data_IF_524015940127
#
_entry.id   IF_524015940127
#
_cell.length_a   1.000
_cell.length_b   1.000
_cell.length_c   1.000
_cell.angle_alpha   90.00
_cell.angle_beta   90.00
_cell.angle_gamma   90.00
#
_symmetry.space_group_name_H-M   'P 1'
#
loop_
_entity.id
_entity.type
_entity.pdbx_description
1 polymer ?
#
# COMPACT_ATOMS: atom_id res chain seq x y z
N UNK A 1 46.95 -18.06 32.17
CA UNK A 1 46.72 -17.57 32.90
C UNK A 1 45.43 -17.28 33.15
N UNK A 2 44.13 -17.62 33.60
CA UNK A 2 43.17 -17.06 33.51
C UNK A 2 42.65 -16.41 34.75
N UNK A 3 41.77 -15.42 34.67
CA UNK A 3 40.50 -15.49 35.40
C UNK A 3 39.62 -14.71 34.11
N UNK A 4 37.94 -14.61 34.29
CA UNK A 4 37.23 -15.03 35.60
C UNK A 4 36.51 -13.77 36.30
N UNK A 5 34.97 -13.60 36.56
CA UNK A 5 34.29 -13.86 35.53
C UNK A 5 33.02 -12.86 35.75
N UNK A 6 31.80 -12.75 35.28
CA UNK A 6 30.47 -12.27 35.45
C UNK A 6 30.40 -10.76 35.00
N UNK A 7 29.53 -9.86 34.79
CA UNK A 7 27.53 -10.11 35.00
C UNK A 7 27.02 -9.40 33.86
N UNK A 8 26.06 -9.55 33.08
CA UNK A 8 24.61 -8.88 33.68
C UNK A 8 24.53 -7.52 33.70
N UNK A 9 23.94 -6.51 33.33
CA UNK A 9 22.36 -6.58 32.39
C UNK A 9 21.49 -5.80 31.42
N UNK A 10 21.04 -5.69 30.59
CA UNK A 10 20.12 -4.53 30.29
C UNK A 10 19.55 -4.43 29.16
N UNK A 11 18.59 -4.04 28.77
CA UNK A 11 17.72 -3.72 27.49
C UNK A 11 18.37 -2.96 26.59
N UNK A 12 18.57 -3.42 25.31
CA UNK A 12 19.08 -2.24 23.95
C UNK A 12 17.50 -2.94 23.40
N UNK A 13 16.57 -1.36 22.80
CA UNK A 13 15.69 -1.99 21.73
C UNK A 13 16.13 -1.95 20.73
N UNK A 14 16.26 -3.20 19.87
CA UNK A 14 16.40 -3.82 18.40
C UNK A 14 15.44 -3.57 17.87
N UNK A 15 14.87 -2.35 17.44
CA UNK A 15 14.00 -2.06 16.45
C UNK A 15 14.68 -2.28 15.23
N UNK A 16 15.38 -3.63 15.11
CA UNK A 16 15.90 -3.95 13.43
C UNK A 16 14.40 -4.40 12.95
N UNK A 17 14.32 -3.21 11.83
CA UNK A 17 13.77 -3.72 10.46
C UNK A 17 13.33 -4.94 9.78
N UNK A 18 11.99 -5.45 9.60
CA UNK A 18 11.55 -6.94 9.74
C UNK A 18 11.05 -6.54 7.88
N UNK A 19 12.14 -7.03 7.00
CA UNK A 19 11.48 -7.28 6.05
C UNK A 19 10.72 -8.97 5.32
N UNK A 20 9.82 -8.54 6.12
CA UNK A 20 9.05 -9.94 6.20
C UNK A 20 7.89 -10.22 5.20
N UNK A 21 7.54 -8.97 4.53
CA UNK A 21 6.23 -9.41 3.83
C UNK A 21 6.43 -10.07 2.38
N UNK A 22 7.49 -9.97 2.17
CA UNK A 22 7.96 -9.86 0.39
C UNK A 22 8.17 -11.56 0.51
N UNK A 23 8.05 -12.47 0.87
CA UNK A 23 9.08 -14.36 1.17
C UNK A 23 7.76 -15.40 1.28
N UNK A 24 6.84 -15.12 0.67
CA UNK A 24 5.54 -16.11 1.18
C UNK A 24 4.85 -16.34 -0.01
N UNK A 25 5.30 -16.64 -0.97
CA UNK A 25 4.62 -17.13 -2.57
C UNK A 25 5.59 -17.56 -3.23
N UNK A 26 5.71 -18.59 -3.08
CA UNK A 26 6.31 -19.96 -4.08
C UNK A 26 6.94 -21.37 -3.46
N UNK A 27 5.36 -22.09 -4.15
CA UNK A 27 5.56 -23.50 -4.67
C UNK A 27 4.04 -24.50 -5.41
N UNK A 28 3.87 -23.42 -5.71
CA UNK A 28 2.43 -24.26 -6.31
C UNK A 28 2.64 -24.45 -8.04
N UNK A 29 2.91 -25.43 -8.58
CA UNK A 29 3.43 -25.86 -10.43
C UNK A 29 2.20 -26.10 -10.99
N UNK A 30 1.27 -25.62 -12.11
CA UNK A 30 0.21 -25.91 -12.71
C UNK A 30 0.83 -26.15 -14.33
N UNK A 31 1.62 -27.04 -14.12
CA UNK A 31 2.10 -27.47 -15.83
C UNK A 31 1.49 -28.86 -16.26
N UNK A 32 -0.09 -28.56 -16.65
CA UNK A 32 -0.71 -29.36 -17.44
C UNK A 32 -2.27 -28.34 -17.54
N UNK A 33 -2.19 -27.91 -18.97
CA UNK A 33 -3.47 -27.92 -19.89
C UNK A 33 -3.40 -26.53 -20.98
N UNK A 34 -3.24 -26.80 -22.10
CA UNK A 34 -3.35 -26.64 -23.28
C UNK A 34 -4.64 -25.69 -23.07
N UNK A 35 -3.90 -24.26 -24.01
CA UNK A 35 -4.91 -23.74 -24.82
C UNK A 35 -5.38 -22.15 -25.17
N UNK A 36 -5.02 -21.58 -24.33
CA UNK A 36 -5.77 -19.83 -24.34
C UNK A 36 -4.38 -19.14 -24.14
N UNK A 37 -4.14 -18.15 -25.11
CA UNK A 37 -3.19 -16.69 -25.25
C UNK A 37 -3.67 -16.18 -24.77
N UNK A 38 -3.56 -15.90 -23.01
CA UNK A 38 -3.54 -14.49 -22.30
C UNK A 38 -4.50 -14.38 -20.86
N UNK A 39 -5.00 -15.49 -20.51
CA UNK A 39 -5.41 -15.61 -19.14
C UNK A 39 -4.85 -14.85 -18.14
N UNK A 40 -3.94 -13.63 -17.81
CA UNK A 40 -3.52 -13.27 -16.64
C UNK A 40 -4.37 -13.84 -15.62
N UNK A 41 -3.67 -14.24 -14.95
CA UNK A 41 -3.80 -14.86 -13.48
C UNK A 41 -4.10 -13.49 -12.55
N UNK A 42 -5.62 -13.10 -12.52
CA UNK A 42 -5.85 -11.89 -11.59
C UNK A 42 -5.44 -12.22 -10.27
N UNK A 43 -4.73 -11.64 -9.54
CA UNK A 43 -4.14 -11.48 -8.07
C UNK A 43 -4.76 -10.30 -7.33
N UNK A 44 -5.45 -10.21 -6.58
CA UNK A 44 -6.27 -9.20 -5.84
C UNK A 44 -5.38 -8.65 -4.57
N UNK A 45 -5.26 -8.04 -4.25
CA UNK A 45 -4.32 -7.70 -2.59
C UNK A 45 -5.13 -6.72 -2.15
N UNK A 46 -5.36 -6.95 -0.86
CA UNK A 46 -5.93 -6.23 -0.02
C UNK A 46 -5.12 -5.74 1.34
N UNK A 47 -5.11 -4.12 1.42
CA UNK A 47 -4.42 -3.88 2.80
C UNK A 47 -5.68 -3.14 3.54
N UNK A 48 -5.49 -3.10 4.80
CA UNK A 48 -6.02 -2.35 6.13
C UNK A 48 -5.95 -1.35 6.59
N UNK A 49 -6.40 -0.20 6.79
CA UNK A 49 -5.98 1.00 6.85
C UNK A 49 -6.87 1.31 8.52
N UNK A 50 -6.18 1.91 9.37
CA UNK A 50 -6.30 2.74 10.51
C UNK A 50 -6.33 3.86 11.28
N UNK A 51 -7.14 4.89 11.37
CA UNK A 51 -7.24 6.19 11.48
C UNK A 51 -5.91 6.72 12.42
N UNK A 52 -5.33 6.22 13.64
CA UNK A 52 -4.89 6.40 14.77
C UNK A 52 -4.02 4.74 14.95
N UNK A 53 -3.12 4.94 15.82
CA UNK A 53 -2.21 4.16 16.85
C UNK A 53 -2.67 3.29 17.78
N UNK A 54 -3.59 4.24 18.55
CA UNK A 54 -5.14 3.51 19.40
C UNK A 54 -5.96 2.77 18.86
N UNK A 55 -6.54 2.99 17.51
CA UNK A 55 -7.31 2.38 16.95
C UNK A 55 -6.79 0.78 16.35
N UNK A 56 -5.18 0.87 15.72
CA UNK A 56 -4.48 -0.03 15.48
C UNK A 56 -3.57 -1.03 16.48
N UNK A 57 -3.71 -0.75 17.82
CA UNK A 57 -3.50 -1.50 19.32
C UNK A 57 -4.67 -1.95 19.05
N UNK A 58 -5.92 -1.68 19.38
CA UNK A 58 -7.20 -2.21 19.88
C UNK A 58 -7.32 -3.20 18.72
N UNK A 59 -7.30 -3.07 17.38
CA UNK A 59 -7.62 -3.87 16.16
C UNK A 59 -6.32 -5.10 16.54
N UNK A 60 -5.61 -4.66 16.59
CA UNK A 60 -4.28 -5.74 16.34
C UNK A 60 -4.66 -6.86 17.82
N UNK A 61 -4.92 -6.61 18.99
CA UNK A 61 -5.63 -7.41 20.35
C UNK A 61 -7.00 -7.97 19.50
N UNK A 62 -7.64 -7.91 18.97
CA UNK A 62 -8.48 -8.47 17.99
C UNK A 62 -7.81 -9.50 16.91
N UNK A 63 -6.31 -9.21 16.76
CA UNK A 63 -5.98 -10.28 15.51
C UNK A 63 -5.85 -9.76 14.16
N UNK A 64 -6.36 -8.63 14.13
CA UNK A 64 -6.51 -7.76 12.52
C UNK A 64 -5.50 -7.13 12.63
N UNK A 65 -4.85 -7.29 11.78
CA UNK A 65 -3.37 -6.63 10.76
C UNK A 65 -4.02 -5.25 10.09
N UNK A 66 -3.56 -4.04 10.69
CA UNK A 66 -3.34 -2.84 10.06
C UNK A 66 -2.37 -1.79 10.29
N UNK A 67 -2.58 -0.91 9.16
CA UNK A 67 -1.40 -0.06 9.28
C UNK A 67 -1.87 1.44 9.42
N UNK A 68 -1.54 2.53 9.68
CA UNK A 68 -1.85 3.86 9.43
C UNK A 68 -1.26 4.71 8.28
N UNK A 69 -2.28 5.87 8.04
CA UNK A 69 -1.58 6.55 6.99
C UNK A 69 -0.25 7.16 6.44
N UNK A 70 0.27 6.99 8.10
CA UNK A 70 1.59 7.95 8.45
C UNK A 70 2.73 6.80 8.00
N UNK A 71 2.23 5.50 8.16
CA UNK A 71 3.57 4.71 7.95
C UNK A 71 3.45 4.11 6.67
N UNK A 72 2.77 4.84 4.99
CA UNK A 72 2.34 4.44 4.21
C UNK A 72 3.46 5.42 3.11
N UNK A 73 4.93 5.07 3.08
CA UNK A 73 6.08 5.42 2.37
C UNK A 73 6.13 4.53 1.47
N UNK A 74 5.77 5.24 -0.30
CA UNK A 74 6.01 6.16 -0.77
C UNK A 74 4.40 6.90 -0.72
N UNK A 75 3.57 6.18 -0.41
CA UNK A 75 2.04 6.56 -0.88
C UNK A 75 0.95 7.22 0.46
N UNK A 76 0.56 8.69 0.02
CA UNK A 76 -0.18 8.98 0.82
C UNK A 76 -1.60 8.57 0.24
N UNK A 77 -2.39 8.49 1.10
CA UNK A 77 -3.88 8.01 0.85
C UNK A 77 -4.89 9.54 1.37
N UNK A 78 -5.74 9.68 0.03
CA UNK A 78 -6.21 11.13 0.20
C UNK A 78 -7.98 10.54 0.00
N UNK A 79 -9.09 11.97 0.90
CA UNK A 79 -10.15 11.62 0.78
C UNK A 79 -10.56 11.39 -1.07
N UNK A 80 -11.37 10.91 -1.45
CA UNK A 80 -12.14 10.47 -2.77
C UNK A 80 -12.29 12.20 -3.29
N UNK A 81 -13.12 12.92 -2.51
CA UNK A 81 -13.40 13.91 -3.08
C UNK A 81 -11.78 14.76 -3.40
N UNK A 82 -10.81 14.91 -3.43
CA UNK A 82 -9.79 15.42 -4.09
C UNK A 82 -9.33 14.41 -5.19
N UNK A 83 -9.32 13.10 -5.46
CA UNK A 83 -9.54 12.89 -7.03
C UNK A 83 -10.48 13.99 -7.78
N UNK A 84 -11.64 14.11 -7.25
CA UNK A 84 -12.82 14.53 -8.16
C UNK A 84 -12.36 15.91 -8.49
N UNK A 85 -11.93 16.72 -7.68
CA UNK A 85 -11.06 17.71 -8.17
C UNK A 85 -9.99 18.06 -8.69
N UNK A 86 -9.37 16.75 -8.67
CA UNK A 86 -8.05 17.25 -9.71
C UNK A 86 -8.51 16.44 -10.97
N UNK A 87 -9.47 16.27 -10.83
CA UNK A 87 -10.44 16.01 -12.63
C UNK A 87 -11.30 17.10 -13.26
N UNK A 88 -11.04 17.98 -12.23
CA UNK A 88 -11.51 19.02 -12.87
C UNK A 88 -10.88 20.01 -13.72
N UNK A 89 -9.60 19.73 -13.28
CA UNK A 89 -8.31 20.51 -14.39
C UNK A 89 -8.09 19.80 -15.29
N UNK A 90 -8.30 18.46 -15.40
CA UNK A 90 -8.18 17.20 -16.83
C UNK A 90 -8.55 18.20 -18.12
N UNK A 91 -7.96 18.67 -19.06
CA UNK A 91 -8.31 19.43 -20.27
C UNK A 91 -8.67 20.67 -19.72
N UNK A 92 -8.51 21.28 -19.27
CA UNK A 92 -8.53 22.59 -18.63
C UNK A 92 -7.78 23.44 -19.42
N UNK A 93 -8.47 24.72 -20.52
CA UNK A 93 -7.17 25.42 -21.02
C UNK A 93 -7.67 26.86 -20.88
N UNK A 94 -7.37 27.71 -20.36
CA UNK A 94 -8.54 28.98 -19.95
C UNK A 94 -7.68 29.77 -21.48
N UNK A 95 -6.76 29.60 -22.22
CA UNK A 95 -6.71 30.35 -23.40
C UNK A 95 -7.64 29.77 -24.26
N UNK A 96 -8.00 28.52 -24.42
CA UNK A 96 -9.15 27.69 -25.46
C UNK A 96 -10.50 28.11 -24.92
N UNK A 97 -10.84 28.40 -23.41
CA UNK A 97 -12.05 28.51 -23.20
C UNK A 97 -12.49 26.88 -22.99
N UNK A 98 -11.47 26.32 -22.73
CA UNK A 98 -11.34 24.92 -22.01
C UNK A 98 -11.76 25.27 -20.63
N UNK A 99 -12.87 24.33 -19.96
CA UNK A 99 -13.24 24.71 -18.80
C UNK A 99 -13.14 23.03 -17.87
N UNK A 100 -12.72 22.76 -18.57
CA UNK A 100 -11.89 21.14 -17.89
C UNK A 100 -13.57 19.99 -17.99
N UNK A 101 -12.90 18.89 -16.84
CA UNK A 101 -13.90 18.25 -16.96
C UNK A 101 -14.92 18.92 -15.82
N UNK A 102 -16.32 18.84 -15.43
CA UNK A 102 -17.27 18.93 -14.74
C UNK A 102 -17.06 18.34 -13.54
N UNK A 103 -17.47 19.14 -12.58
CA UNK A 103 -17.24 18.18 -10.76
C UNK A 103 -18.22 17.13 -10.55
N UNK A 104 -17.81 15.79 -10.64
CA UNK A 104 -18.80 14.56 -10.21
C UNK A 104 -17.85 14.09 -9.12
N UNK A 105 -18.93 13.53 -8.43
CA UNK A 105 -18.48 12.40 -7.14
C UNK A 105 -17.93 11.33 -7.52
N UNK A 106 -16.92 10.76 -6.97
CA UNK A 106 -16.32 9.69 -7.44
C UNK A 106 -17.29 8.55 -6.72
N UNK A 107 -17.51 7.62 -7.37
CA UNK A 107 -18.04 6.22 -6.81
C UNK A 107 -16.98 5.23 -6.22
N UNK A 108 -17.82 4.65 -5.13
CA UNK A 108 -16.94 3.77 -3.89
C UNK A 108 -16.14 3.14 -4.38
N UNK A 109 -15.70 2.44 -5.54
CA UNK A 109 -14.85 1.74 -5.58
C UNK A 109 -14.09 2.46 -7.57
N UNK A 110 -13.45 2.70 -7.83
CA UNK A 110 -12.74 3.33 -9.24
C UNK A 110 -11.35 1.97 -9.34
N UNK A 111 -10.84 1.96 -10.84
CA UNK A 111 -10.29 1.27 -11.20
C UNK A 111 -9.23 2.40 -11.68
N UNK A 112 -7.97 2.12 -11.45
CA UNK A 112 -6.38 3.08 -12.12
C UNK A 112 -5.59 2.06 -12.56
N UNK A 113 -5.02 2.70 -13.76
CA UNK A 113 -3.47 1.88 -13.57
C UNK A 113 -2.67 2.74 -13.57
N UNK A 114 -1.71 2.69 -12.91
CA UNK A 114 -0.47 2.86 -12.23
C UNK A 114 1.04 2.45 -13.32
N UNK A 115 1.29 4.23 -13.56
CA UNK A 115 2.52 3.95 -14.92
C UNK A 115 3.67 4.60 -14.15
N UNK A 116 4.27 3.98 -14.06
CA UNK A 116 6.12 4.82 -13.86
C UNK A 116 6.73 5.65 -14.89
N UNK A 117 6.92 7.05 -15.12
CA UNK A 117 7.41 7.63 -15.72
C UNK A 117 8.84 8.02 -15.60
N UNK A 118 9.75 7.29 -16.84
CA UNK A 118 11.21 7.73 -16.47
C UNK A 118 11.87 6.02 -15.97
N UNK A 119 11.18 5.62 -15.55
CA UNK A 119 11.84 4.18 -15.29
C UNK A 119 12.93 4.27 -14.03
N UNK A 120 12.39 5.40 -12.78
CA UNK A 120 12.80 4.90 -11.42
C UNK A 120 11.29 4.99 -10.57
#
# INVERSE_FOLDING_TARGET
>A
MRPNVTSQLSMGYGLQGSPSLARRLSSASPAALTGHQGSHDVVVQVALLCSDIHLQEELRLQGIETETPEELYPFTVLKASELGKAYVYLGRDDKQILSGRPLRDIGILSTCKVYRSRGQ
#
